data_IF_507470935324
#
_entry.id   IF_507470935324
#
_cell.length_a   1.000
_cell.length_b   1.000
_cell.length_c   1.000
_cell.angle_alpha   90.00
_cell.angle_beta   90.00
_cell.angle_gamma   90.00
#
_symmetry.space_group_name_H-M   'P 1'
#
loop_
_entity.id
_entity.type
_entity.pdbx_description
1 polymer ?
#
# COMPACT_ATOMS: atom_id res chain seq x y z
N UNK A 1 -6.45 -1.17 10.35
CA UNK A 1 -5.92 -1.91 9.23
C UNK A 1 -4.85 -2.55 9.30
N UNK A 2 -4.76 -3.20 8.81
CA UNK A 2 -3.55 -4.58 7.98
C UNK A 2 -2.78 -3.96 7.15
N UNK A 3 -1.51 -3.98 7.04
CA UNK A 3 -0.63 -3.93 5.73
C UNK A 3 0.47 -4.93 5.87
N UNK A 4 0.20 -5.91 4.85
CA UNK A 4 1.16 -6.96 4.96
C UNK A 4 2.03 -6.76 3.14
N UNK A 5 3.49 -6.86 3.60
CA UNK A 5 4.16 -6.60 2.78
C UNK A 5 4.80 -8.24 2.03
N UNK A 6 4.88 -8.19 1.43
CA UNK A 6 5.59 -9.32 0.69
C UNK A 6 6.79 -8.52 -0.22
N UNK A 7 7.54 -9.42 -1.00
CA UNK A 7 8.79 -8.86 -2.05
C UNK A 7 7.73 -8.50 -3.09
N UNK A 8 6.69 -9.25 -3.60
CA UNK A 8 6.18 -8.91 -4.99
C UNK A 8 4.76 -8.43 -5.01
N UNK A 9 4.38 -8.14 -3.24
CA UNK A 9 3.04 -7.84 -3.50
C UNK A 9 2.48 -7.11 -2.02
N UNK A 10 1.75 -6.03 -2.18
CA UNK A 10 1.00 -5.58 -1.52
C UNK A 10 -0.06 -5.92 -0.51
N UNK A 11 -0.68 -6.62 0.63
CA UNK A 11 -2.03 -6.63 1.13
C UNK A 11 -2.40 -5.59 1.92
N UNK A 12 -3.82 -4.67 1.72
CA UNK A 12 -4.15 -4.09 2.63
C UNK A 12 -5.25 -4.33 2.65
N UNK A 13 -5.30 -4.84 4.54
CA UNK A 13 -6.95 -5.42 4.40
C UNK A 13 -7.56 -4.19 5.40
N UNK A 14 -8.35 -3.58 5.37
CA UNK A 14 -9.32 -3.13 6.31
C UNK A 14 -11.05 -2.49 6.04
N UNK A 15 -11.35 -1.82 6.35
CA UNK A 15 -13.06 -1.09 5.38
C UNK A 15 -12.25 -0.18 4.51
N UNK A 16 -13.35 -0.82 3.16
CA UNK A 16 -13.14 -0.44 2.02
C UNK A 16 -12.66 1.64 1.68
N UNK A 17 -13.17 2.38 2.38
CA UNK A 17 -12.78 3.53 2.67
C UNK A 17 -11.13 3.95 3.10
N UNK A 18 -11.23 3.16 4.31
CA UNK A 18 -9.40 3.45 4.60
C UNK A 18 -8.82 2.55 3.37
N UNK A 19 -9.07 1.28 3.23
CA UNK A 19 -8.30 1.30 1.46
C UNK A 19 -7.53 2.12 0.75
N UNK A 20 -9.06 2.96 0.05
CA UNK A 20 -8.87 3.98 -0.43
C UNK A 20 -8.25 4.61 -0.26
N UNK A 21 -8.39 5.63 0.65
CA UNK A 21 -7.89 6.68 1.40
C UNK A 21 -6.20 6.38 1.46
N UNK A 22 -5.65 5.24 1.92
CA UNK A 22 -4.26 5.13 1.60
C UNK A 22 -3.89 4.67 0.54
N UNK A 23 -4.53 4.03 -0.73
CA UNK A 23 -4.48 4.13 -2.16
C UNK A 23 -4.08 5.09 -2.87
N UNK A 24 -4.71 6.20 -1.92
CA UNK A 24 -4.52 7.64 -2.91
C UNK A 24 -3.15 8.44 -2.00
N UNK A 25 -3.14 8.28 -0.97
CA UNK A 25 -1.66 9.02 -0.17
C UNK A 25 -0.72 8.10 -0.63
N UNK A 26 -1.12 7.34 -0.73
CA UNK A 26 0.45 5.76 -1.32
C UNK A 26 1.21 6.47 -2.81
N UNK A 27 -0.10 6.95 -3.57
CA UNK A 27 -0.13 7.34 -5.17
C UNK A 27 0.79 8.99 -5.08
N UNK A 28 0.83 9.15 -3.87
CA UNK A 28 1.79 10.84 -4.10
C UNK A 28 3.03 10.53 -3.61
N UNK A 29 3.22 9.16 -2.67
CA UNK A 29 4.72 9.50 -2.09
C UNK A 29 5.20 8.35 -3.16
N UNK A 30 4.87 7.12 -3.96
CA UNK A 30 5.63 6.60 -5.02
C UNK A 30 4.67 6.59 -6.24
N UNK A 31 6.10 6.19 -6.74
CA UNK A 31 5.18 5.93 -8.21
C UNK A 31 4.77 4.87 -8.25
N UNK A 32 5.31 3.15 -7.89
CA UNK A 32 5.08 2.13 -8.26
C UNK A 32 5.46 1.26 -7.09
N UNK A 33 4.33 0.29 -7.28
CA UNK A 33 4.22 -0.77 -6.16
C UNK A 33 5.34 -1.51 -6.14
N UNK A 34 6.56 -1.46 -6.48
CA UNK A 34 7.70 -2.12 -6.21
C UNK A 34 8.91 -1.05 -5.30
N UNK A 35 8.54 0.44 -5.65
CA UNK A 35 8.69 1.49 -4.65
C UNK A 35 8.30 0.96 -3.07
N UNK A 36 6.94 0.83 -2.62
CA UNK A 36 6.50 0.41 -1.79
C UNK A 36 6.88 -0.03 -1.13
N UNK A 37 7.19 -1.88 -1.64
CA UNK A 37 7.43 -3.16 -1.04
C UNK A 37 8.81 -3.28 -0.77
N UNK A 38 9.99 -1.93 -1.45
CA UNK A 38 11.13 -2.07 -1.16
C UNK A 38 11.67 -1.16 0.14
N UNK A 39 10.40 -0.18 0.71
CA UNK A 39 10.55 0.37 2.08
C UNK A 39 10.08 -0.11 3.04
N UNK A 40 11.53 -1.10 3.84
CA UNK A 40 11.55 -2.08 5.17
C UNK A 40 11.04 -0.82 6.13
#
# INVERSE_FOLDING_TARGET
>A
MKIYKSPDKVVVQGKAWQVLHLLKFYRKQYKSVREWTNEK
#
